data_IF_102541909551
#
_entry.id   IF_102541909551
#
_cell.length_a   1.000
_cell.length_b   1.000
_cell.length_c   1.000
_cell.angle_alpha   90.00
_cell.angle_beta   90.00
_cell.angle_gamma   90.00
#
_symmetry.space_group_name_H-M   'P 1'
#
loop_
_entity.id
_entity.type
_entity.pdbx_description
1 polymer ?
#
# COMPACT_ATOMS: atom_id res chain seq x y z
N UNK A 1 -57.91 29.06 3.87
CA UNK A 1 -58.70 28.04 5.27
C UNK A 1 -57.87 26.71 5.12
N UNK A 2 -56.67 26.58 5.77
CA UNK A 2 -56.39 26.44 6.52
C UNK A 2 -55.90 24.80 7.20
N UNK A 3 -54.71 24.65 7.74
CA UNK A 3 -54.18 23.51 8.10
C UNK A 3 -53.68 21.90 7.48
N UNK A 4 -52.51 21.80 6.92
CA UNK A 4 -51.53 20.72 7.19
C UNK A 4 -50.60 20.68 8.28
N UNK A 5 -51.04 19.79 9.39
CA UNK A 5 -50.74 19.69 10.46
C UNK A 5 -48.99 19.25 10.63
N UNK A 6 -47.97 20.02 11.21
CA UNK A 6 -46.90 19.63 11.36
C UNK A 6 -46.27 19.11 12.68
N UNK A 7 -46.63 17.33 12.99
CA UNK A 7 -46.32 16.71 13.92
C UNK A 7 -44.90 17.06 14.55
N UNK A 8 -44.43 17.87 15.05
CA UNK A 8 -42.98 17.42 15.77
C UNK A 8 -43.21 16.39 16.95
N UNK A 9 -42.46 15.67 16.78
CA UNK A 9 -42.26 14.57 17.77
C UNK A 9 -40.86 14.72 18.68
N UNK A 10 -40.50 15.24 19.99
CA UNK A 10 -39.48 15.76 20.01
C UNK A 10 -39.17 14.35 21.27
N UNK A 11 -38.09 13.48 21.50
CA UNK A 11 -38.08 12.91 22.41
C UNK A 11 -36.51 13.46 22.89
N UNK A 12 -36.82 14.05 24.01
CA UNK A 12 -35.46 13.88 25.06
C UNK A 12 -35.55 13.06 25.87
N UNK A 13 -34.12 12.09 25.62
CA UNK A 13 -33.70 10.81 26.46
C UNK A 13 -32.05 11.45 26.92
N UNK A 14 -32.51 12.21 28.19
CA UNK A 14 -31.35 11.95 29.37
C UNK A 14 -31.59 10.93 30.01
N UNK A 15 -30.46 10.29 29.94
CA UNK A 15 -29.78 9.53 31.60
C UNK A 15 -28.56 9.60 31.49
N UNK A 16 -28.77 9.26 33.25
CA UNK A 16 -27.42 9.92 33.77
C UNK A 16 -26.46 8.99 34.22
N UNK A 17 -24.91 9.56 33.86
CA UNK A 17 -24.05 8.96 34.55
C UNK A 17 -24.24 7.98 35.73
N UNK A 18 -23.65 6.62 35.67
CA UNK A 18 -22.91 5.84 36.20
C UNK A 18 -21.25 6.30 37.01
N UNK A 19 -21.24 6.69 38.23
CA UNK A 19 -20.37 6.55 38.66
C UNK A 19 -19.63 5.57 39.48
N UNK A 20 -18.62 5.32 39.84
CA UNK A 20 -17.78 4.47 40.73
C UNK A 20 -16.80 2.97 39.92
N UNK A 21 -15.45 3.35 40.19
CA UNK A 21 -15.01 3.44 41.36
C UNK A 21 -13.62 3.91 40.72
N UNK A 22 -12.81 4.64 41.16
CA UNK A 22 -11.39 4.68 41.11
C UNK A 22 -10.72 4.11 42.21
N UNK A 23 -9.81 2.98 41.99
CA UNK A 23 -9.27 2.16 42.37
C UNK A 23 -8.09 3.30 42.81
N UNK A 24 -7.84 3.76 43.98
CA UNK A 24 -6.27 4.00 44.29
C UNK A 24 -5.26 3.30 44.86
N UNK A 25 -4.56 3.03 43.92
CA UNK A 25 -3.32 2.39 43.71
C UNK A 25 -2.62 2.54 44.92
N UNK A 26 -1.56 2.35 45.91
CA UNK A 26 -0.64 3.25 46.72
C UNK A 26 0.76 3.04 45.90
N UNK A 27 1.09 4.19 45.32
CA UNK A 27 2.82 4.59 45.29
C UNK A 27 3.73 4.15 45.66
N UNK A 28 4.08 2.85 45.49
CA UNK A 28 4.91 2.10 46.63
C UNK A 28 6.01 2.54 45.00
N UNK A 29 7.02 2.99 45.68
CA UNK A 29 8.57 3.19 44.94
C UNK A 29 9.70 2.09 45.33
N UNK A 30 9.68 1.26 44.43
CA UNK A 30 10.77 0.68 44.66
C UNK A 30 12.32 1.19 43.93
N UNK A 31 12.96 1.73 44.14
CA UNK A 31 14.33 1.95 44.09
C UNK A 31 15.21 0.64 43.93
N UNK A 32 14.75 -0.12 43.01
CA UNK A 32 16.06 -1.40 42.15
C UNK A 32 16.54 -1.12 40.73
N UNK A 33 17.77 -0.56 40.76
CA UNK A 33 18.51 -0.99 39.83
C UNK A 33 18.77 -1.85 39.35
N UNK A 34 18.13 -2.27 38.11
CA UNK A 34 18.28 -3.47 36.82
C UNK A 34 18.71 -2.82 35.70
N UNK A 35 19.68 -2.73 35.75
CA UNK A 35 20.41 -2.95 34.17
C UNK A 35 19.21 -3.62 32.84
N UNK A 36 19.18 -2.75 32.27
CA UNK A 36 18.44 -3.46 31.18
C UNK A 36 19.18 -4.25 30.14
N UNK A 37 19.46 -5.43 30.44
CA UNK A 37 19.36 -6.97 29.47
C UNK A 37 18.39 -5.86 28.01
N UNK A 38 19.33 -5.81 27.38
CA UNK A 38 18.58 -5.90 25.75
C UNK A 38 18.24 -7.24 25.66
N UNK A 39 16.79 -7.68 25.80
CA UNK A 39 16.09 -8.15 25.43
C UNK A 39 15.86 -7.56 23.56
N UNK A 40 16.91 -8.02 22.79
CA UNK A 40 16.94 -8.05 21.54
C UNK A 40 15.37 -9.06 21.07
N UNK A 41 14.62 -8.92 21.32
CA UNK A 41 13.46 -9.32 20.60
C UNK A 41 13.92 -9.63 19.00
N UNK A 42 14.98 -10.24 18.26
CA UNK A 42 14.01 -10.74 17.02
C UNK A 42 12.67 -11.01 16.77
N UNK A 43 12.36 -10.12 16.78
CA UNK A 43 10.92 -10.36 15.88
C UNK A 43 11.46 -10.68 14.48
N UNK A 44 11.87 -11.57 14.11
CA UNK A 44 11.81 -12.11 12.63
C UNK A 44 10.34 -11.96 11.67
N UNK A 45 10.16 -10.32 12.07
CA UNK A 45 8.95 -9.98 11.12
C UNK A 45 9.15 -10.40 9.50
N UNK A 46 8.98 -11.67 9.26
CA UNK A 46 8.78 -11.53 7.79
C UNK A 46 8.28 -10.66 7.16
N UNK A 47 8.96 -9.60 7.26
CA UNK A 47 8.85 -8.57 6.19
C UNK A 47 8.70 -8.10 4.65
N UNK A 48 7.98 -9.13 4.01
CA UNK A 48 7.90 -9.41 2.77
C UNK A 48 8.24 -8.25 2.02
N UNK A 49 9.31 -8.47 1.16
CA UNK A 49 10.32 -7.14 0.39
C UNK A 49 9.11 -6.79 -0.46
N UNK A 50 8.12 -5.64 -1.00
CA UNK A 50 7.42 -5.55 -2.04
C UNK A 50 7.98 -5.55 -3.30
N UNK A 51 7.05 -6.49 -4.05
CA UNK A 51 7.40 -6.62 -5.47
C UNK A 51 7.86 -5.63 -5.89
N UNK A 52 8.72 -6.14 -6.61
CA UNK A 52 9.08 -4.65 -8.19
C UNK A 52 8.42 -5.11 -9.44
N UNK A 53 7.69 -3.38 -10.07
CA UNK A 53 7.42 -3.89 -11.21
C UNK A 53 7.89 -2.57 -11.79
N UNK A 54 8.21 -2.67 -13.42
CA UNK A 54 8.87 -1.84 -14.52
C UNK A 54 7.92 -1.88 -15.36
N UNK A 55 7.93 -0.46 -15.65
CA UNK A 55 7.15 0.25 -16.96
C UNK A 55 8.32 0.87 -17.87
N UNK A 56 8.69 0.32 -18.58
CA UNK A 56 9.56 1.28 -19.67
C UNK A 56 8.96 2.04 -20.37
N UNK A 57 9.01 2.98 -20.61
CA UNK A 57 8.26 4.43 -21.67
C UNK A 57 8.91 5.40 -21.63
N UNK A 58 8.50 6.43 -22.92
CA UNK A 58 8.93 7.39 -23.29
C UNK A 58 8.30 8.66 -23.42
N UNK A 59 8.45 9.89 -23.42
CA UNK A 59 7.41 11.09 -23.28
C UNK A 59 7.26 10.73 -24.40
N UNK A 60 5.51 11.53 -24.20
CA UNK A 60 4.74 11.76 -25.69
C UNK A 60 4.36 10.11 -26.26
N UNK A 61 4.45 9.33 -25.58
CA UNK A 61 3.80 7.52 -25.69
C UNK A 61 2.49 7.74 -25.10
N UNK A 62 1.36 7.93 -25.43
CA UNK A 62 0.20 8.26 -24.81
C UNK A 62 -0.54 6.82 -24.74
N UNK A 63 -0.11 5.44 -25.02
CA UNK A 63 0.02 3.85 -25.17
C UNK A 63 0.38 3.60 -23.36
N UNK A 64 1.29 4.17 -23.58
CA UNK A 64 2.29 4.26 -22.03
C UNK A 64 1.08 4.92 -20.91
N UNK A 65 0.79 5.81 -21.07
CA UNK A 65 0.20 6.40 -19.74
C UNK A 65 -1.31 5.68 -19.49
N UNK A 66 -1.83 5.50 -20.53
CA UNK A 66 -3.24 5.00 -20.36
C UNK A 66 -2.58 3.41 -19.69
N UNK A 67 -1.73 2.31 -20.39
CA UNK A 67 -1.18 1.30 -19.32
C UNK A 67 -0.51 1.67 -17.93
N UNK A 68 0.26 2.70 -17.16
CA UNK A 68 0.26 3.32 -16.53
C UNK A 68 -1.26 3.45 -15.20
N UNK A 69 -2.04 4.37 -15.71
CA UNK A 69 -3.15 4.50 -15.18
C UNK A 69 -3.98 3.21 -14.74
N UNK A 70 -4.07 2.28 -15.52
CA UNK A 70 -4.94 0.79 -15.81
C UNK A 70 -3.66 0.12 -14.49
N UNK A 71 -2.60 0.09 -14.31
CA UNK A 71 -1.72 -0.57 -13.79
C UNK A 71 -2.39 -0.04 -11.84
N UNK A 72 -1.95 1.20 -12.00
CA UNK A 72 -2.63 1.96 -10.91
C UNK A 72 -3.50 1.75 -10.25
N UNK A 73 -4.78 1.86 -11.12
CA UNK A 73 -6.45 1.45 -10.58
C UNK A 73 -6.01 0.11 -10.39
N UNK A 74 -5.81 -1.03 -11.10
CA UNK A 74 -5.56 -2.10 -10.52
C UNK A 74 -4.65 -2.10 -9.15
N UNK A 75 -3.67 -1.92 -8.51
CA UNK A 75 -2.98 -1.94 -7.00
C UNK A 75 -4.17 -0.99 -6.36
N UNK A 76 -5.11 0.01 -6.95
CA UNK A 76 -5.92 0.10 -5.57
C UNK A 76 -7.40 -0.75 -5.12
N UNK A 77 -7.33 -1.78 -6.30
CA UNK A 77 -8.72 -2.67 -5.95
C UNK A 77 -7.95 -3.60 -4.59
N UNK A 78 -9.12 -3.97 -4.00
CA UNK A 78 -8.78 -5.09 -2.75
C UNK A 78 -9.15 -6.26 -3.72
N UNK A 79 -8.93 -7.48 -3.76
CA UNK A 79 -9.05 -8.56 -3.78
C UNK A 79 -7.92 -9.65 -3.19
N UNK A 80 -8.32 -10.73 -3.64
CA UNK A 80 -7.48 -12.13 -2.96
C UNK A 80 -5.93 -11.93 -3.41
N UNK A 81 -6.18 -11.64 -4.91
CA UNK A 81 -4.89 -11.27 -5.55
C UNK A 81 -4.16 -10.05 -5.54
N UNK A 82 -4.31 -9.43 -4.17
CA UNK A 82 -4.46 -8.08 -3.84
C UNK A 82 -2.74 -7.52 -4.40
N UNK A 83 -3.02 -6.42 -5.46
CA UNK A 83 -1.64 -6.30 -5.95
C UNK A 83 -0.94 -5.05 -5.18
N UNK A 84 -1.41 -4.86 -3.89
CA UNK A 84 -1.35 -4.05 -3.22
C UNK A 84 0.28 -3.74 -2.15
N UNK A 85 1.03 -4.62 -2.52
CA UNK A 85 2.37 -4.53 -1.91
C UNK A 85 3.76 -4.62 -4.04
N UNK A 86 2.90 -4.14 -4.61
CA UNK A 86 3.64 -4.30 -5.62
C UNK A 86 4.43 -2.36 -5.96
N UNK A 87 5.83 -2.62 -5.89
CA UNK A 87 6.07 -0.93 -5.86
C UNK A 87 6.30 -0.80 -7.84
N UNK A 88 5.54 0.06 -8.16
CA UNK A 88 5.75 0.22 -9.72
C UNK A 88 6.88 1.54 -10.00
N UNK A 89 7.38 0.94 -10.51
CA UNK A 89 8.98 2.01 -11.23
C UNK A 89 8.38 2.07 -12.98
N UNK A 90 8.27 3.29 -13.24
CA UNK A 90 8.42 4.24 -14.39
C UNK A 90 9.86 4.14 -14.95
N UNK A 91 10.41 3.88 -15.81
CA UNK A 91 11.71 4.26 -16.34
C UNK A 91 11.34 4.88 -17.83
N UNK A 92 11.88 5.88 -18.24
CA UNK A 92 12.27 6.46 -19.31
C UNK A 92 13.35 5.92 -20.25
N UNK A 93 13.14 5.47 -21.38
CA UNK A 93 13.88 4.55 -22.38
C UNK A 93 14.69 5.64 -23.13
N UNK A 94 14.57 6.63 -22.99
CA UNK A 94 15.56 7.78 -23.54
C UNK A 94 16.54 8.33 -22.61
N UNK A 95 16.68 8.19 -21.59
CA UNK A 95 17.28 8.32 -20.44
C UNK A 95 18.45 7.29 -20.51
N UNK A 96 18.61 6.36 -21.47
CA UNK A 96 20.15 5.17 -21.40
C UNK A 96 19.64 4.83 -22.71
N UNK A 97 20.44 4.87 -23.61
CA UNK A 97 20.83 4.39 -25.48
C UNK A 97 20.87 3.01 -25.21
N UNK A 98 20.57 1.81 -23.65
CA UNK A 98 20.58 0.70 -24.05
C UNK A 98 19.10 0.01 -23.54
N UNK A 99 18.34 0.72 -22.85
CA UNK A 99 17.34 0.49 -23.02
C UNK A 99 16.25 1.27 -24.32
N UNK A 100 17.04 2.20 -24.74
CA UNK A 100 16.19 2.97 -26.08
C UNK A 100 16.58 1.73 -27.43
N UNK A 101 17.65 1.40 -27.49
CA UNK A 101 17.97 0.50 -28.65
C UNK A 101 17.20 -0.80 -28.20
N UNK A 102 16.62 -1.25 -26.84
CA UNK A 102 16.15 -2.77 -26.72
C UNK A 102 14.85 -2.74 -27.02
N UNK A 103 14.34 -1.48 -26.61
CA UNK A 103 12.61 -1.42 -26.43
C UNK A 103 11.87 0.17 -27.02
N UNK A 104 12.57 0.57 -28.01
CA UNK A 104 12.07 2.03 -28.77
C UNK A 104 10.90 1.63 -29.62
N UNK A 105 10.63 0.34 -30.15
CA UNK A 105 9.75 0.27 -31.18
C UNK A 105 8.48 -0.64 -30.09
N UNK A 106 9.31 -1.76 -28.95
CA UNK A 106 7.87 -2.50 -28.45
C UNK A 106 7.64 -1.49 -27.09
N UNK A 107 7.63 -0.43 -27.33
CA UNK A 107 7.02 0.31 -25.53
C UNK A 107 5.52 0.26 -25.82
N UNK A 108 4.74 -0.11 -24.70
CA UNK A 108 5.16 -0.10 -23.26
C UNK A 108 5.58 -0.97 -23.05
N UNK A 109 6.67 -1.84 -22.50
CA UNK A 109 7.03 -2.59 -21.97
C UNK A 109 7.40 -2.98 -20.23
N UNK A 110 6.23 -4.31 -19.74
CA UNK A 110 6.82 -4.60 -18.58
C UNK A 110 7.49 -5.74 -18.25
N UNK A 111 8.45 -5.45 -16.88
CA UNK A 111 9.17 -6.09 -16.50
C UNK A 111 9.04 -6.48 -14.86
N UNK A 112 9.23 -7.78 -14.42
CA UNK A 112 9.02 -7.97 -12.82
C UNK A 112 10.45 -7.96 -12.52
N UNK A 113 10.51 -7.37 -11.68
CA UNK A 113 12.10 -7.26 -11.07
C UNK A 113 11.62 -8.81 -9.61
N UNK A 114 12.74 -9.63 -9.34
CA UNK A 114 12.71 -10.66 -8.94
C UNK A 114 13.43 -10.14 -7.36
N UNK A 115 13.34 -11.00 -6.42
CA UNK A 115 14.03 -10.41 -5.37
C UNK A 115 15.59 -10.72 -5.13
N UNK A 116 16.26 -11.66 -5.99
CA UNK A 116 17.48 -11.53 -6.45
C UNK A 116 17.64 -10.13 -7.45
N UNK A 117 16.80 -9.13 -7.60
CA UNK A 117 16.95 -8.02 -8.39
C UNK A 117 17.31 -8.33 -10.25
N UNK A 118 16.95 -9.67 -10.84
CA UNK A 118 16.79 -10.13 -11.75
C UNK A 118 15.61 -9.11 -12.50
N UNK A 119 15.71 -8.84 -13.61
CA UNK A 119 14.33 -8.25 -14.17
C UNK A 119 14.01 -9.55 -15.81
N UNK A 120 12.86 -9.44 -15.54
CA UNK A 120 12.24 -10.81 -16.49
C UNK A 120 11.06 -9.57 -16.81
N UNK A 121 11.26 -9.98 -18.36
CA UNK A 121 9.99 -9.63 -19.26
C UNK A 121 9.15 -10.43 -19.74
N UNK A 122 8.23 -10.36 -19.93
CA UNK A 122 6.65 -10.70 -19.98
C UNK A 122 7.02 -11.56 -21.14
N UNK A 123 7.94 -11.18 -22.33
CA UNK A 123 8.20 -12.44 -23.47
C UNK A 123 8.82 -13.38 -23.23
N UNK A 124 9.21 -13.58 -22.24
CA UNK A 124 10.10 -14.74 -21.19
C UNK A 124 9.31 -15.86 -20.79
N UNK A 125 8.15 -14.88 -20.13
CA UNK A 125 7.32 -15.75 -19.07
C UNK A 125 6.32 -16.80 -20.29
N UNK A 126 5.77 -15.74 -21.38
CA UNK A 126 4.80 -16.58 -22.05
C UNK A 126 5.24 -17.94 -22.58
N UNK A 127 6.41 -18.14 -23.28
CA UNK A 127 7.48 -19.06 -23.65
C UNK A 127 7.31 -20.13 -22.74
N UNK A 128 7.49 -19.83 -21.64
CA UNK A 128 7.60 -21.30 -20.84
C UNK A 128 6.62 -22.08 -20.40
N UNK A 129 5.37 -22.42 -21.10
CA UNK A 129 4.14 -23.22 -20.62
C UNK A 129 4.16 -23.77 -22.01
#
# INVERSE_FOLDING_TARGET
>A
MLSKGIGTMATTATMAARSLSIARIPVHKPKWVFTPLSFSSSSSSSASKPRKLVLYSKPGCCLCDGLKERLQAAFLLAGPDSLHDVDLQVRDITSNPEWEKAYQYEIPVLAKVLSDGTEIENSTWINSH
#
